data_IF_464506897809
#
_entry.id   IF_464506897809
#
_cell.length_a   1.000
_cell.length_b   1.000
_cell.length_c   1.000
_cell.angle_alpha   90.00
_cell.angle_beta   90.00
_cell.angle_gamma   90.00
#
_symmetry.space_group_name_H-M   'P 1'
#
loop_
_entity.id
_entity.type
_entity.pdbx_description
1 polymer ?
#
# COMPACT_ATOMS: atom_id res chain seq x y z
N UNK A 1 -13.46 40.96 15.16
CA UNK A 1 -13.04 39.89 14.99
C UNK A 1 -12.71 39.26 13.58
N UNK A 2 -11.98 39.77 13.07
CA UNK A 2 -11.62 39.02 11.43
C UNK A 2 -10.60 38.12 11.26
N UNK A 3 -11.40 37.19 11.95
CA UNK A 3 -9.98 35.44 12.12
C UNK A 3 -11.10 34.67 11.82
N UNK A 4 -12.57 34.58 11.62
CA UNK A 4 -13.66 33.51 10.83
C UNK A 4 -13.25 33.14 9.66
N UNK A 5 -13.22 34.10 8.95
CA UNK A 5 -13.23 34.01 7.28
C UNK A 5 -11.63 33.19 6.63
N UNK A 6 -11.04 33.45 7.34
CA UNK A 6 -9.64 32.71 6.11
C UNK A 6 -9.57 31.36 6.60
N UNK A 7 -9.56 30.91 7.83
CA UNK A 7 -9.75 29.62 8.61
C UNK A 7 -11.09 29.06 7.39
N UNK A 8 -11.66 29.26 6.94
CA UNK A 8 -12.56 28.20 6.16
C UNK A 8 -12.20 28.45 4.59
N UNK A 9 -11.82 29.34 4.46
CA UNK A 9 -10.96 29.27 2.72
C UNK A 9 -9.68 28.35 3.02
N UNK A 10 -8.70 27.89 3.80
CA UNK A 10 -8.05 27.09 3.84
C UNK A 10 -7.74 25.87 4.19
N UNK A 11 -9.11 25.08 4.98
CA UNK A 11 -9.08 24.31 5.87
C UNK A 11 -9.76 22.96 4.28
N UNK A 12 -10.34 23.47 3.05
CA UNK A 12 -9.88 22.70 2.53
C UNK A 12 -9.19 22.16 1.46
N UNK A 13 -8.28 23.17 0.91
CA UNK A 13 -6.90 22.56 0.64
C UNK A 13 -6.23 21.85 1.20
N UNK A 14 -5.76 22.11 2.59
CA UNK A 14 -4.98 21.62 3.44
C UNK A 14 -5.36 20.22 3.47
N UNK A 15 -6.86 19.58 3.68
CA UNK A 15 -7.27 18.14 3.52
C UNK A 15 -7.17 17.67 1.82
N UNK A 16 -7.42 18.36 1.40
CA UNK A 16 -6.81 17.22 -0.01
C UNK A 16 -5.34 17.58 -0.03
N UNK A 17 -4.47 18.23 0.66
CA UNK A 17 -3.05 18.15 0.20
C UNK A 17 -2.28 16.91 1.13
N UNK A 18 -3.43 17.03 2.07
CA UNK A 18 -2.71 15.83 3.29
C UNK A 18 -3.45 14.12 2.86
N UNK A 19 -4.34 14.31 2.16
CA UNK A 19 -5.04 12.84 1.47
C UNK A 19 -3.92 12.98 0.38
N UNK A 20 -4.03 13.64 -0.31
CA UNK A 20 -2.49 13.49 -1.66
C UNK A 20 -1.38 12.73 -0.98
N UNK A 21 -0.62 13.43 0.34
CA UNK A 21 0.41 12.65 0.69
C UNK A 21 0.19 11.40 1.12
N UNK A 22 -0.73 11.26 2.02
CA UNK A 22 -1.30 9.61 2.59
C UNK A 22 -1.01 8.78 1.24
N UNK A 23 -1.80 9.05 -0.08
CA UNK A 23 -1.58 7.94 -1.09
C UNK A 23 -0.60 7.45 -1.66
N UNK A 24 -0.02 8.94 -1.81
CA UNK A 24 1.56 9.18 -2.14
C UNK A 24 2.78 8.01 -1.32
N UNK A 25 2.40 8.30 -0.10
CA UNK A 25 3.15 7.54 0.72
C UNK A 25 2.95 5.54 0.69
N UNK A 26 1.05 5.56 0.29
CA UNK A 26 1.23 4.30 -0.34
C UNK A 26 1.27 3.80 -1.29
N UNK A 27 1.74 4.61 -2.35
CA UNK A 27 2.21 4.10 -3.53
C UNK A 27 3.93 4.05 -3.61
N UNK A 28 4.94 4.62 -3.07
CA UNK A 28 5.93 4.69 -2.18
C UNK A 28 6.08 2.90 -1.42
N UNK A 29 5.20 2.89 -0.57
CA UNK A 29 5.41 1.42 0.45
C UNK A 29 5.18 0.42 -0.76
N UNK A 30 4.32 0.78 -1.94
CA UNK A 30 3.83 -0.28 -2.29
C UNK A 30 5.02 -1.05 -3.66
N UNK A 31 5.95 0.28 -4.19
CA UNK A 31 7.07 0.16 -4.78
C UNK A 31 8.30 -0.30 -4.17
N UNK A 32 8.66 0.19 -3.25
CA UNK A 32 9.45 -0.48 -2.03
C UNK A 32 9.19 -1.80 -1.53
N UNK A 33 7.78 -2.44 -1.50
CA UNK A 33 7.64 -3.46 -1.44
C UNK A 33 8.03 -4.77 -2.32
N UNK A 34 7.49 -4.34 -3.56
CA UNK A 34 7.87 -4.86 -4.78
C UNK A 34 9.10 -4.86 -5.14
N UNK A 35 10.31 -4.05 -4.61
CA UNK A 35 11.91 -3.87 -4.67
C UNK A 35 11.91 -4.55 -3.72
N UNK A 36 11.70 -5.02 -2.56
CA UNK A 36 11.93 -5.55 -1.47
C UNK A 36 11.66 -7.17 -2.04
N UNK A 37 10.18 -7.96 -2.36
CA UNK A 37 10.19 -9.00 -2.97
C UNK A 37 10.94 -9.38 -4.15
N UNK A 38 11.64 -8.94 -5.20
CA UNK A 38 12.29 -9.16 -5.66
C UNK A 38 14.10 -8.97 -5.01
N UNK A 39 14.42 -8.47 -4.68
CA UNK A 39 15.53 -8.15 -3.83
C UNK A 39 15.62 -9.56 -3.13
N UNK A 40 14.54 -10.27 -2.58
CA UNK A 40 14.73 -11.52 -1.79
C UNK A 40 14.90 -12.31 -2.57
N UNK A 41 13.58 -12.90 -3.78
CA UNK A 41 13.40 -13.79 -4.62
C UNK A 41 15.35 -13.69 -5.59
N UNK A 42 16.17 -12.93 -5.81
CA UNK A 42 17.16 -12.81 -6.25
C UNK A 42 18.20 -13.22 -5.21
N UNK A 43 18.33 -13.51 -3.77
CA UNK A 43 18.99 -13.43 -2.82
C UNK A 43 18.75 -15.45 -2.29
N UNK A 44 17.50 -15.29 -2.57
CA UNK A 44 16.98 -16.60 -1.54
C UNK A 44 17.15 -18.06 -3.21
N UNK A 45 17.73 -17.53 -4.69
CA UNK A 45 17.54 -18.59 -5.53
C UNK A 45 16.37 -19.17 -6.13
N UNK A 46 15.86 -17.93 -6.20
CA UNK A 46 14.58 -17.77 -6.90
C UNK A 46 12.94 -18.10 -6.06
N UNK A 47 12.88 -18.30 -5.05
CA UNK A 47 12.33 -18.57 -3.85
C UNK A 47 11.17 -17.81 -3.43
N UNK A 48 10.12 -16.92 -3.66
CA UNK A 48 9.46 -16.28 -3.18
C UNK A 48 9.11 -16.31 -1.71
N UNK A 49 8.94 -15.16 -0.90
CA UNK A 49 8.86 -15.85 0.57
C UNK A 49 7.19 -16.39 1.05
N UNK A 50 7.40 -16.81 2.41
CA UNK A 50 6.09 -17.65 1.98
C UNK A 50 4.99 -16.45 3.05
N UNK A 51 5.37 -15.38 3.44
CA UNK A 51 4.69 -14.39 3.72
C UNK A 51 5.36 -12.83 3.75
N UNK A 52 4.71 -11.80 4.13
CA UNK A 52 5.90 -10.51 4.31
C UNK A 52 6.81 -9.89 5.57
N UNK A 53 6.85 -11.14 6.72
CA UNK A 53 7.57 -11.16 7.77
C UNK A 53 8.84 -10.53 7.66
N UNK A 54 9.48 -10.97 6.34
CA UNK A 54 11.05 -10.52 5.78
C UNK A 54 10.98 -9.12 5.74
N UNK A 55 9.85 -8.36 5.61
CA UNK A 55 10.07 -7.24 5.27
C UNK A 55 9.43 -6.15 6.25
N UNK A 56 8.66 -6.87 7.15
CA UNK A 56 8.12 -5.45 8.24
C UNK A 56 8.82 -5.80 9.62
N UNK A 57 9.70 -6.60 9.77
CA UNK A 57 10.71 -7.30 10.76
C UNK A 57 11.80 -6.08 10.78
N UNK A 58 11.96 -5.21 12.11
CA UNK A 58 13.04 -4.43 12.11
C UNK A 58 14.45 -5.17 12.04
N UNK A 59 15.34 -4.90 11.38
CA UNK A 59 16.53 -5.30 11.23
C UNK A 59 16.90 -6.60 10.41
N UNK A 60 15.54 -6.86 9.65
CA UNK A 60 15.82 -7.73 8.80
C UNK A 60 16.55 -7.03 7.35
N UNK A 61 17.39 -7.74 6.27
CA UNK A 61 17.56 -7.28 5.52
C UNK A 61 17.31 -6.59 4.17
N UNK A 62 15.92 -6.81 4.13
CA UNK A 62 14.85 -6.52 3.67
C UNK A 62 14.16 -5.94 3.95
N UNK A 63 14.22 -4.74 5.41
CA UNK A 63 13.40 -4.24 6.26
C UNK A 63 12.84 -3.07 5.04
N UNK A 64 11.39 -3.13 4.94
CA UNK A 64 10.76 -1.96 4.57
C UNK A 64 9.49 -1.48 5.36
N UNK A 65 9.39 -0.52 5.42
CA UNK A 65 8.14 0.14 6.64
C UNK A 65 6.90 0.15 5.70
N UNK A 66 6.17 -0.40 5.73
CA UNK A 66 4.81 -0.58 4.46
C UNK A 66 3.37 -0.54 5.48
N UNK A 67 3.72 -0.09 6.71
CA UNK A 67 2.51 -0.15 7.25
C UNK A 67 2.67 1.24 8.21
N UNK A 68 1.36 1.68 8.17
CA UNK A 68 0.08 1.89 7.59
C UNK A 68 -0.10 2.39 6.01
N UNK A 69 -0.60 1.48 5.53
CA UNK A 69 -1.50 1.87 3.96
C UNK A 69 -2.50 3.05 4.27
N UNK A 70 -2.91 3.70 3.48
CA UNK A 70 -3.86 5.03 3.32
C UNK A 70 -4.73 4.77 1.99
N UNK A 71 -5.76 4.45 1.81
CA UNK A 71 -6.85 4.52 0.76
C UNK A 71 -7.82 5.53 1.36
N UNK A 72 -8.30 6.27 0.33
CA UNK A 72 -9.84 7.65 1.17
C UNK A 72 -11.24 6.73 1.89
N UNK A 73 -11.15 5.43 0.77
CA UNK A 73 -12.38 4.83 1.24
C UNK A 73 -12.31 3.84 2.56
N UNK A 74 -11.12 3.54 2.68
CA UNK A 74 -10.93 2.86 3.80
C UNK A 74 -10.02 3.11 5.04
N UNK A 75 -9.69 3.72 4.91
CA UNK A 75 -8.73 4.92 5.73
C UNK A 75 -7.50 4.25 6.20
N UNK A 76 -6.26 4.07 6.99
CA UNK A 76 -5.33 3.32 7.30
C UNK A 76 -5.60 2.42 8.07
N UNK A 77 -4.96 1.60 7.14
CA UNK A 77 -4.64 -0.22 7.94
C UNK A 77 -3.49 -0.24 7.63
N UNK A 78 -3.11 -1.43 8.93
CA UNK A 78 -1.68 -2.38 8.65
C UNK A 78 -2.17 -3.69 8.46
N UNK A 79 -3.50 -4.22 8.25
CA UNK A 79 -3.75 -5.22 7.45
C UNK A 79 -3.16 -6.17 6.17
N UNK A 80 -2.61 -7.25 6.65
CA UNK A 80 -2.30 -8.19 5.42
C UNK A 80 -2.99 -9.20 4.95
N UNK A 81 -3.38 -9.57 3.74
CA UNK A 81 -4.28 -10.89 3.12
C UNK A 81 -3.45 -11.40 2.72
N UNK A 82 -3.42 -12.83 2.79
CA UNK A 82 -2.75 -13.76 1.60
C UNK A 82 -3.32 -14.89 1.08
N UNK A 83 -4.18 -14.14 -0.19
CA UNK A 83 -5.38 -14.93 -1.02
C UNK A 83 -4.38 -16.01 -2.18
N UNK A 84 -5.14 -17.15 -2.61
CA UNK A 84 -4.37 -18.11 -3.39
C UNK A 84 -3.90 -17.71 -4.31
N UNK A 85 -4.79 -16.58 -5.34
CA UNK A 85 -4.28 -15.39 -6.34
C UNK A 85 -4.72 -14.39 -6.60
N UNK A 86 -4.39 -13.97 -7.62
CA UNK A 86 -4.60 -12.22 -7.37
C UNK A 86 -5.79 -11.83 -7.88
N UNK A 87 -6.72 -10.97 -6.59
CA UNK A 87 -8.06 -10.74 -7.12
C UNK A 87 -8.83 -9.38 -7.24
N UNK A 88 -9.22 -9.24 -8.28
CA UNK A 88 -9.20 -7.76 -8.44
C UNK A 88 -10.45 -7.20 -8.63
N UNK A 89 -11.25 -8.11 -7.37
CA UNK A 89 -12.43 -7.36 -7.09
C UNK A 89 -12.25 -7.52 -5.65
N UNK A 90 -11.05 -7.69 -5.02
CA UNK A 90 -10.80 -7.61 -3.79
C UNK A 90 -10.97 -5.82 -2.79
N UNK A 91 -11.90 -5.08 -1.91
CA UNK A 91 -12.14 -4.20 -1.74
C UNK A 91 -11.70 -4.41 -0.23
N UNK A 92 -10.82 -4.56 0.67
CA UNK A 92 -10.25 -4.63 1.75
C UNK A 92 -10.15 -3.27 2.20
N UNK A 93 -9.58 -2.88 1.90
CA UNK A 93 -8.20 -1.77 2.08
C UNK A 93 -6.98 -2.14 2.87
N UNK A 94 -6.51 -3.12 2.25
CA UNK A 94 -5.60 -4.18 3.19
C UNK A 94 -4.41 -4.31 1.87
N UNK A 95 -3.03 -4.51 2.48
CA UNK A 95 -2.17 -5.16 1.23
C UNK A 95 -2.62 -6.56 1.37
N UNK A 96 -2.41 -7.37 -0.26
CA UNK A 96 -2.92 -8.83 -0.94
C UNK A 96 -1.49 -9.46 -0.92
N UNK A 97 -0.79 -10.07 -0.83
CA UNK A 97 -0.44 -11.05 -1.20
C UNK A 97 0.02 -12.51 -1.31
N UNK A 98 0.30 -12.87 -2.84
CA UNK A 98 0.05 -14.47 -3.27
C UNK A 98 1.47 -14.74 -3.12
N UNK A 99 1.64 -16.06 -2.27
CA UNK A 99 2.81 -16.58 -1.84
C UNK A 99 3.53 -17.22 -2.61
N UNK A 100 2.63 -18.37 -3.51
CA UNK A 100 2.26 -19.69 -3.74
C UNK A 100 1.37 -19.48 -5.30
N UNK A 101 2.21 -20.43 -5.76
CA UNK A 101 1.33 -20.59 -7.22
C UNK A 101 1.76 -19.57 -8.60
N UNK A 102 1.05 -19.85 -9.93
CA UNK A 102 1.61 -18.62 -10.75
C UNK A 102 1.61 -17.08 -10.49
N UNK A 103 0.74 -16.61 -9.37
CA UNK A 103 1.03 -15.69 -9.32
C UNK A 103 1.90 -14.88 -7.97
N UNK A 104 2.76 -16.13 -7.73
CA UNK A 104 3.32 -15.62 -6.67
C UNK A 104 4.32 -14.76 -6.43
N UNK A 105 4.51 -14.09 -5.32
CA UNK A 105 5.26 -12.81 -5.55
C UNK A 105 4.71 -11.53 -5.72
N UNK A 106 3.51 -11.46 -6.32
CA UNK A 106 2.56 -10.57 -6.59
C UNK A 106 1.98 -9.90 -5.34
N UNK A 107 2.16 -8.49 -5.22
CA UNK A 107 1.66 -7.61 -4.09
C UNK A 107 0.95 -6.57 -4.82
N UNK A 108 -0.30 -6.18 -4.07
CA UNK A 108 -1.49 -5.18 -4.34
C UNK A 108 -2.29 -4.29 -2.99
N UNK A 109 -2.38 -3.07 -3.31
CA UNK A 109 -3.80 -2.44 -2.41
C UNK A 109 -4.81 -2.83 -3.08
N UNK A 110 -5.57 -4.04 -1.92
CA UNK A 110 -6.67 -4.54 -2.37
C UNK A 110 -7.70 -3.47 -1.89
N UNK A 111 -8.32 -3.16 -2.47
CA UNK A 111 -9.24 -1.98 -3.05
C UNK A 111 -9.93 -1.53 -4.37
N UNK A 112 -10.42 -1.49 -4.63
CA UNK A 112 -11.61 -1.44 -5.74
C UNK A 112 -11.78 0.30 -6.09
N UNK A 113 -11.41 0.83 -5.26
CA UNK A 113 -11.93 2.36 -5.32
C UNK A 113 -10.64 3.16 -5.40
N UNK A 114 -11.01 4.52 -6.36
CA UNK A 114 -9.61 5.39 -6.89
C UNK A 114 -9.41 6.35 -6.20
N UNK A 115 -7.46 6.59 -6.58
CA UNK A 115 -7.16 7.38 -5.97
C UNK A 115 -7.16 8.99 -6.42
N UNK A 116 -6.85 9.77 -5.54
CA UNK A 116 -6.66 11.59 -6.30
C UNK A 116 -6.68 11.70 -7.55
N UNK A 117 -5.71 10.59 -8.16
CA UNK A 117 -5.82 10.88 -9.58
C UNK A 117 -6.93 10.16 -10.35
N UNK A 118 -7.75 9.31 -10.53
CA UNK A 118 -8.79 8.55 -10.49
C UNK A 118 -8.56 7.15 -11.11
N UNK A 119 -7.14 6.42 -10.57
CA UNK A 119 -6.51 5.43 -11.03
C UNK A 119 -7.26 4.35 -9.62
N UNK A 120 -7.47 3.20 -10.16
CA UNK A 120 -7.64 1.85 -9.35
C UNK A 120 -6.57 1.53 -8.18
N UNK A 121 -6.79 1.36 -7.12
CA UNK A 121 -5.66 1.01 -6.31
C UNK A 121 -5.03 -0.21 -6.55
N UNK A 122 -6.12 -1.58 -7.38
CA UNK A 122 -5.33 -3.08 -7.37
C UNK A 122 -4.65 -2.53 -8.77
N UNK A 123 -4.98 -1.33 -9.81
CA UNK A 123 -4.32 -1.13 -10.60
C UNK A 123 -2.63 -0.58 -10.75
N UNK A 124 -2.26 -0.21 -9.92
CA UNK A 124 -1.25 0.28 -9.82
C UNK A 124 -0.08 -0.96 -9.38
#
# INVERSE_FOLDING_TARGET
>A
MVIGVLVSVAVPRISMSIRKANEAATLGKLRSLRTAIQLYYAGTEGTFPADLTPFTTPGSKYYVKITPLYTAAHGNSSNVAYPPAYDAAGDQGSWAYVALGGDAGRVWVSCTHTDVKNVVWNQY
#
